data_IF_271042765205
#
_entry.id   IF_271042765205
#
_cell.length_a   1.000
_cell.length_b   1.000
_cell.length_c   1.000
_cell.angle_alpha   90.00
_cell.angle_beta   90.00
_cell.angle_gamma   90.00
#
_symmetry.space_group_name_H-M   'P 1'
#
loop_
_entity.id
_entity.type
_entity.pdbx_description
1 polymer ?
#
# COMPACT_ATOMS: atom_id res chain seq x y z
N UNK A 1 -12.70 18.86 16.23
CA UNK A 1 -12.87 18.35 17.74
C UNK A 1 -14.28 18.92 18.33
N UNK A 2 -14.02 20.28 17.95
CA UNK A 2 -15.41 21.34 18.83
C UNK A 2 -16.57 21.26 18.20
N UNK A 3 -16.54 20.62 16.83
CA UNK A 3 -17.81 20.14 16.19
C UNK A 3 -18.59 19.33 17.06
N UNK A 4 -17.99 18.42 17.57
CA UNK A 4 -18.70 17.17 18.59
C UNK A 4 -18.91 17.68 20.10
N UNK A 5 -18.26 18.65 20.52
CA UNK A 5 -18.81 19.31 21.83
C UNK A 5 -20.20 20.19 21.68
N UNK A 6 -19.98 20.72 20.59
CA UNK A 6 -21.76 21.67 20.03
C UNK A 6 -22.85 20.49 19.65
N UNK A 7 -22.54 19.31 19.22
CA UNK A 7 -23.39 18.03 19.28
C UNK A 7 -23.79 17.73 20.12
N UNK A 8 -23.09 18.14 21.67
CA UNK A 8 -23.67 17.20 22.68
C UNK A 8 -22.81 16.33 23.36
N UNK A 9 -21.63 15.73 22.29
CA UNK A 9 -20.51 14.74 22.72
C UNK A 9 -20.15 15.32 24.45
N UNK A 10 -19.91 14.43 24.89
CA UNK A 10 -18.77 14.45 26.10
C UNK A 10 -17.50 14.36 26.12
N UNK A 11 -16.58 15.03 26.36
CA UNK A 11 -15.06 15.00 26.28
C UNK A 11 -15.21 13.86 27.72
N UNK A 12 -14.12 12.90 27.65
CA UNK A 12 -14.36 12.07 28.95
C UNK A 12 -12.26 12.20 29.43
N UNK A 13 -12.25 11.75 30.55
CA UNK A 13 -10.57 11.86 30.59
C UNK A 13 -9.91 10.67 30.00
N UNK A 14 -10.05 10.03 29.57
CA UNK A 14 -9.79 8.40 29.01
C UNK A 14 -9.79 8.92 27.71
N UNK A 15 -8.49 8.06 27.16
CA UNK A 15 -8.05 8.04 26.13
C UNK A 15 -7.81 6.79 25.16
N UNK A 16 -7.65 6.46 24.00
CA UNK A 16 -8.23 5.73 22.91
C UNK A 16 -6.68 4.70 22.95
N UNK A 17 -7.15 3.38 23.42
CA UNK A 17 -5.84 2.47 23.33
C UNK A 17 -5.33 2.27 21.96
N UNK A 18 -5.71 2.98 20.85
CA UNK A 18 -5.27 2.33 19.45
C UNK A 18 -4.40 3.75 19.17
N UNK A 19 -4.49 5.01 19.53
CA UNK A 19 -3.97 6.11 18.89
C UNK A 19 -3.49 7.09 20.06
N UNK A 20 -4.45 6.90 21.56
CA UNK A 20 -4.02 7.96 22.16
C UNK A 20 -4.65 8.66 22.41
N UNK A 21 -5.94 9.51 21.85
CA UNK A 21 -6.56 10.72 21.59
C UNK A 21 -7.59 10.92 22.62
N UNK A 22 -7.89 11.47 23.05
CA UNK A 22 -8.79 11.88 24.29
C UNK A 22 -10.24 11.36 23.61
N UNK A 23 -10.92 10.71 24.77
CA UNK A 23 -12.10 9.66 23.99
C UNK A 23 -13.35 10.75 24.29
N UNK A 24 -14.53 10.88 23.33
CA UNK A 24 -15.90 11.57 23.55
C UNK A 24 -16.56 10.57 23.79
N UNK A 25 -18.14 10.77 24.58
CA UNK A 25 -18.91 10.22 24.89
C UNK A 25 -19.85 10.69 23.91
N UNK A 26 -21.27 9.98 23.22
CA UNK A 26 -21.55 10.29 22.58
C UNK A 26 -23.14 10.34 23.37
N UNK A 27 -24.36 10.99 23.49
CA UNK A 27 -25.46 11.08 24.26
C UNK A 27 -26.21 9.71 24.92
N UNK A 28 -25.82 8.30 23.41
CA UNK A 28 -26.35 7.24 23.95
C UNK A 28 -25.34 6.63 24.96
N UNK A 29 -24.23 7.65 25.39
CA UNK A 29 -23.15 6.68 26.48
C UNK A 29 -21.72 5.65 25.42
N UNK A 30 -21.70 6.04 24.38
CA UNK A 30 -21.28 5.37 23.70
C UNK A 30 -19.67 6.19 23.91
N UNK A 31 -18.69 5.52 23.93
CA UNK A 31 -17.35 6.18 23.73
C UNK A 31 -17.21 6.12 22.28
N UNK A 32 -16.11 7.26 22.10
CA UNK A 32 -15.92 7.54 20.83
C UNK A 32 -14.57 7.96 20.38
N UNK A 33 -13.53 7.64 19.48
CA UNK A 33 -12.70 8.01 19.34
C UNK A 33 -12.43 8.57 18.27
N UNK A 34 -12.58 10.08 17.92
CA UNK A 34 -12.87 10.96 17.06
C UNK A 34 -11.95 10.74 15.63
N UNK A 35 -10.37 10.65 15.98
CA UNK A 35 -9.11 10.24 15.33
C UNK A 35 -9.45 8.86 14.62
N UNK A 36 -9.92 7.96 14.89
CA UNK A 36 -10.00 6.32 14.43
C UNK A 36 -11.45 6.81 13.92
N UNK A 37 -12.36 7.31 14.19
CA UNK A 37 -13.46 6.99 13.23
C UNK A 37 -13.78 8.11 11.77
N UNK A 38 -12.69 9.00 12.02
CA UNK A 38 -12.99 10.13 10.68
C UNK A 38 -11.98 9.23 9.56
N UNK A 39 -10.83 8.47 10.28
CA UNK A 39 -10.26 8.38 9.45
C UNK A 39 -10.74 6.41 8.51
N UNK A 40 -11.30 5.69 9.69
CA UNK A 40 -12.24 4.76 9.20
C UNK A 40 -13.01 4.90 8.34
N UNK A 41 -13.77 6.42 8.43
CA UNK A 41 -15.07 6.66 7.46
C UNK A 41 -14.68 7.03 6.16
N UNK A 42 -13.21 7.36 6.48
CA UNK A 42 -13.27 7.50 4.67
C UNK A 42 -12.67 6.35 3.84
N UNK A 43 -12.09 5.09 4.23
CA UNK A 43 -11.92 4.13 3.74
C UNK A 43 -12.38 3.01 3.26
N UNK A 44 -13.28 3.00 3.96
CA UNK A 44 -15.02 2.19 4.22
C UNK A 44 -15.84 2.61 2.73
N UNK A 45 -15.28 3.61 1.86
CA UNK A 45 -16.47 4.66 0.87
C UNK A 45 -15.75 3.84 0.00
N UNK A 46 -14.40 3.46 -0.28
CA UNK A 46 -13.78 3.25 -1.19
C UNK A 46 -13.13 1.51 -1.43
N UNK A 47 -13.80 0.45 -0.37
CA UNK A 47 -13.22 -0.49 -0.24
C UNK A 47 -14.17 -1.69 -1.33
N UNK A 48 -13.37 -1.73 -2.70
CA UNK A 48 -14.04 -2.74 -3.61
C UNK A 48 -14.31 -4.36 -2.99
N UNK A 49 -14.16 -4.50 -1.83
CA UNK A 49 -14.56 -5.87 -1.55
C UNK A 49 -15.73 -5.46 -0.57
N UNK A 50 -16.04 -4.47 0.06
CA UNK A 50 -17.56 -4.06 0.66
C UNK A 50 -17.91 -3.51 -0.07
N UNK A 51 -17.94 -2.96 -1.17
CA UNK A 51 -18.93 -2.04 -2.14
C UNK A 51 -18.96 -2.38 -3.48
N UNK A 52 -19.91 -2.92 -3.79
CA UNK A 52 -19.98 -3.24 -5.42
C UNK A 52 -19.95 -2.09 -6.41
N UNK A 53 -19.90 -0.52 -5.92
CA UNK A 53 -19.94 0.34 -6.72
C UNK A 53 -18.59 0.48 -7.15
N UNK A 54 -17.56 0.38 -5.86
CA UNK A 54 -16.38 0.81 -6.19
C UNK A 54 -15.54 -0.30 -6.53
N UNK A 55 -15.98 -1.67 -6.82
CA UNK A 55 -15.65 -2.29 -7.18
C UNK A 55 -15.33 -2.24 -8.83
N UNK A 56 -16.74 -1.92 -9.43
CA UNK A 56 -16.83 -1.57 -10.67
C UNK A 56 -16.10 -0.45 -11.31
N UNK A 57 -15.87 0.98 -10.34
CA UNK A 57 -15.38 1.78 -10.61
C UNK A 57 -13.64 1.18 -10.83
N UNK A 58 -12.80 0.38 -10.12
CA UNK A 58 -11.97 -0.27 -10.22
C UNK A 58 -11.63 -0.77 -11.38
N UNK A 59 -12.66 -1.68 -11.58
CA UNK A 59 -12.76 -2.59 -12.89
C UNK A 59 -12.35 -1.86 -14.34
N UNK A 60 -13.59 -0.37 -14.04
CA UNK A 60 -13.20 0.50 -15.30
C UNK A 60 -12.21 1.07 -15.30
N UNK A 61 -11.42 1.36 -14.17
CA UNK A 61 -10.06 2.01 -14.24
C UNK A 61 -8.93 1.38 -14.48
N UNK A 62 -8.82 0.03 -14.33
CA UNK A 62 -8.15 -0.87 -14.98
C UNK A 62 -8.41 -0.95 -16.79
N UNK A 63 -9.63 -1.31 -16.72
CA UNK A 63 -9.51 -1.24 -18.33
C UNK A 63 -9.48 -0.19 -19.05
N UNK A 64 -9.33 1.15 -18.81
CA UNK A 64 -9.11 2.40 -19.36
C UNK A 64 -7.16 2.68 -19.26
N UNK A 65 -6.99 2.37 -17.84
CA UNK A 65 -5.61 2.09 -17.98
C UNK A 65 -4.46 0.88 -18.95
N UNK A 66 -5.42 -0.02 -19.17
CA UNK A 66 -5.31 -1.21 -20.05
C UNK A 66 -5.15 -0.71 -22.13
N UNK A 67 -6.37 0.27 -21.76
CA UNK A 67 -6.67 0.68 -23.40
C UNK A 67 -5.21 2.02 -23.40
N UNK A 68 -4.61 1.59 -23.72
CA UNK A 68 -3.57 2.39 -24.31
C UNK A 68 -3.98 2.29 -25.85
N UNK A 69 -3.60 3.94 -26.82
CA UNK A 69 -4.64 4.10 -27.84
C UNK A 69 -3.91 2.88 -28.97
N UNK A 70 -5.38 2.05 -29.57
CA UNK A 70 -5.42 1.49 -30.24
C UNK A 70 -7.04 1.72 -30.61
N UNK A 71 -7.78 2.17 -30.93
CA UNK A 71 -8.84 2.22 -31.93
C UNK A 71 -9.88 3.62 -32.12
N UNK A 72 -9.56 4.35 -32.95
CA UNK A 72 -10.97 4.97 -33.36
C UNK A 72 -11.07 4.91 -35.16
N UNK A 73 -11.87 4.75 -35.90
CA UNK A 73 -13.44 4.63 -35.49
C UNK A 73 -14.27 3.71 -36.45
N UNK A 74 -15.59 3.78 -36.38
CA UNK A 74 -16.36 3.84 -37.16
C UNK A 74 -16.67 2.66 -38.23
N UNK A 75 -17.75 1.58 -38.26
CA UNK A 75 -18.86 1.63 -39.18
C UNK A 75 -18.65 2.32 -40.22
N UNK A 76 -18.59 2.13 -41.84
CA UNK A 76 -19.73 2.10 -42.77
C UNK A 76 -18.86 1.10 -44.17
N UNK A 77 -19.97 1.04 -44.85
CA UNK A 77 -19.87 -0.22 -45.51
C UNK A 77 -19.25 0.41 -47.22
N UNK A 78 -18.53 0.00 -48.25
CA UNK A 78 -17.92 0.11 -49.45
C UNK A 78 -17.40 0.93 -50.02
N UNK A 79 -16.64 -0.25 -51.08
CA UNK A 79 -15.70 1.25 -51.81
C UNK A 79 -14.10 0.96 -52.15
N UNK A 80 -13.19 0.03 -52.71
CA UNK A 80 -11.94 0.86 -53.10
C UNK A 80 -11.71 1.31 -54.79
N UNK A 81 -11.34 1.52 -54.77
CA UNK A 81 -9.73 0.83 -54.49
C UNK A 81 -8.56 2.43 -54.89
N UNK A 82 -7.36 2.27 -54.28
CA UNK A 82 -5.81 3.10 -54.59
C UNK A 82 -5.28 4.03 -53.95
N UNK A 83 -3.54 3.42 -54.21
CA UNK A 83 -2.64 4.33 -54.00
C UNK A 83 -2.18 4.94 -52.64
N UNK A 84 -1.11 3.46 -52.64
CA UNK A 84 0.77 4.35 -52.23
C UNK A 84 1.37 5.39 -51.61
N UNK A 85 1.63 5.34 -50.60
CA UNK A 85 3.49 5.48 -50.10
C UNK A 85 4.16 5.34 -49.49
N UNK A 86 4.69 4.34 -49.28
CA UNK A 86 6.09 4.75 -48.23
C UNK A 86 6.30 5.49 -47.16
N UNK A 87 6.62 4.47 -45.91
CA UNK A 87 6.87 4.76 -44.22
C UNK A 87 8.09 5.57 -44.26
N UNK A 88 7.90 6.14 -43.06
CA UNK A 88 9.04 6.93 -42.21
C UNK A 88 9.17 6.30 -40.80
N UNK A 89 10.06 5.42 -40.41
CA UNK A 89 9.57 5.01 -38.33
C UNK A 89 10.77 6.63 -37.99
N UNK A 90 10.09 6.61 -36.38
CA UNK A 90 10.77 6.92 -35.64
C UNK A 90 10.87 8.71 -35.27
N UNK A 91 10.64 9.04 -33.72
CA UNK A 91 11.17 8.75 -32.74
C UNK A 91 10.79 8.56 -31.33
N UNK A 92 11.46 7.58 -30.53
CA UNK A 92 10.12 7.71 -29.02
C UNK A 92 11.15 8.33 -28.07
N UNK A 93 10.85 9.08 -27.41
CA UNK A 93 11.62 10.38 -26.52
C UNK A 93 12.31 9.57 -25.05
N UNK A 94 13.63 10.04 -25.02
CA UNK A 94 14.37 8.63 -24.38
C UNK A 94 13.95 9.55 -22.74
N UNK A 95 14.13 8.59 -21.60
CA UNK A 95 14.17 8.85 -20.75
C UNK A 95 15.65 9.14 -19.99
N UNK A 96 15.93 10.21 -19.79
CA UNK A 96 17.14 10.92 -18.88
C UNK A 96 17.71 10.15 -17.71
N UNK A 97 18.86 9.33 -17.86
CA UNK A 97 19.32 9.15 -16.47
C UNK A 97 21.31 9.39 -17.39
N UNK A 98 21.62 9.66 -16.09
CA UNK A 98 22.91 10.35 -16.61
C UNK A 98 24.24 8.84 -16.49
N UNK A 99 25.28 9.02 -16.47
CA UNK A 99 26.63 8.61 -16.69
C UNK A 99 26.31 7.71 -15.97
N UNK A 100 27.09 6.59 -16.35
CA UNK A 100 27.46 5.74 -14.85
C UNK A 100 28.37 4.32 -15.75
N UNK A 101 29.49 4.57 -16.52
CA UNK A 101 30.32 3.55 -17.06
C UNK A 101 30.21 2.25 -17.66
N UNK A 102 30.22 1.95 -18.64
CA UNK A 102 30.90 1.44 -19.91
C UNK A 102 31.92 -0.09 -19.22
N UNK A 103 31.92 -0.98 -18.30
CA UNK A 103 31.92 -2.47 -19.10
C UNK A 103 33.14 -3.15 -19.98
N UNK A 104 34.06 -3.31 -19.30
CA UNK A 104 35.18 -4.19 -19.75
C UNK A 104 34.69 -5.76 -20.01
N UNK A 105 34.76 -5.96 -21.47
CA UNK A 105 33.94 -6.59 -22.23
C UNK A 105 34.70 -7.74 -22.23
N UNK A 106 34.04 -9.08 -22.39
CA UNK A 106 34.35 -10.75 -23.21
C UNK A 106 33.40 -11.62 -23.09
N UNK A 107 32.39 -12.17 -23.14
CA UNK A 107 32.16 -13.03 -24.65
C UNK A 107 31.43 -14.20 -24.37
N UNK A 108 31.22 -15.47 -24.89
CA UNK A 108 30.18 -16.22 -24.41
C UNK A 108 30.14 -17.68 -23.96
N UNK A 109 29.85 -18.18 -22.69
CA UNK A 109 29.92 -19.57 -22.58
C UNK A 109 28.58 -20.18 -22.46
N UNK A 110 28.26 -21.22 -22.63
CA UNK A 110 26.85 -22.37 -23.10
C UNK A 110 26.08 -22.56 -22.13
N UNK A 111 25.00 -23.22 -22.72
CA UNK A 111 23.75 -22.89 -21.51
C UNK A 111 24.20 -24.75 -20.50
N UNK A 112 23.95 -24.48 -19.48
CA UNK A 112 23.57 -25.63 -18.84
C UNK A 112 22.36 -25.66 -18.63
N UNK A 113 21.84 -27.44 -18.67
CA UNK A 113 20.31 -27.40 -18.87
C UNK A 113 19.60 -27.11 -17.41
N UNK A 114 18.33 -26.90 -17.53
CA UNK A 114 17.46 -26.88 -16.78
C UNK A 114 17.27 -27.78 -16.11
N UNK A 115 17.28 -28.44 -15.14
CA UNK A 115 16.11 -29.56 -14.10
C UNK A 115 14.82 -28.44 -13.99
N UNK A 116 13.55 -29.37 -14.56
CA UNK A 116 12.41 -29.09 -14.37
C UNK A 116 12.52 -29.31 -12.57
N UNK A 117 11.13 -28.77 -12.16
CA UNK A 117 10.35 -29.17 -11.28
C UNK A 117 10.78 -28.54 -9.71
N UNK A 118 10.22 -27.62 -8.91
CA UNK A 118 9.69 -27.73 -7.54
C UNK A 118 8.52 -26.36 -7.71
N UNK A 119 7.44 -26.80 -8.16
CA UNK A 119 6.20 -26.33 -6.88
C UNK A 119 6.26 -24.96 -6.27
N UNK A 120 5.46 -23.88 -6.57
CA UNK A 120 5.17 -22.71 -5.86
C UNK A 120 4.99 -23.66 -4.26
N UNK A 121 5.56 -22.50 -3.36
CA UNK A 121 5.49 -23.22 -2.22
C UNK A 121 3.80 -22.41 -1.79
N UNK A 122 3.27 -23.42 -0.63
CA UNK A 122 1.95 -23.33 -0.64
C UNK A 122 2.40 -22.16 0.07
N UNK A 123 1.12 -21.21 0.34
CA UNK A 123 0.65 -19.88 1.47
C UNK A 123 0.71 -20.54 2.65
N UNK A 124 2.28 -19.97 3.19
CA UNK A 124 2.55 -20.66 4.54
C UNK A 124 1.60 -19.71 5.14
N UNK A 125 0.90 -20.29 6.12
CA UNK A 125 0.09 -19.45 7.02
C UNK A 125 1.29 -19.32 8.16
N UNK A 126 1.63 -18.25 7.92
CA UNK A 126 3.24 -18.24 8.94
C UNK A 126 2.34 -18.21 10.92
N UNK A 127 3.40 -19.07 10.84
CA UNK A 127 3.44 -19.26 12.52
C UNK A 127 3.29 -18.61 13.15
N UNK A 128 2.24 -18.31 14.51
CA UNK A 128 2.54 -17.17 15.08
C UNK A 128 3.46 -16.70 15.57
N UNK A 129 4.20 -17.53 15.86
CA UNK A 129 6.36 -17.76 16.25
C UNK A 129 6.68 -16.54 15.72
N UNK A 130 6.53 -17.12 14.46
CA UNK A 130 7.85 -16.50 13.00
C UNK A 130 6.83 -15.09 13.26
N UNK A 131 5.79 -14.45 13.13
CA UNK A 131 5.43 -13.37 13.11
C UNK A 131 5.89 -12.31 14.80
N UNK A 132 5.90 -12.88 15.74
CA UNK A 132 6.29 -12.71 16.74
C UNK A 132 7.82 -12.20 16.67
N UNK A 133 8.48 -13.07 16.18
CA UNK A 133 10.07 -12.70 16.42
C UNK A 133 10.34 -11.63 15.34
N UNK A 134 9.82 -11.39 13.47
CA UNK A 134 9.89 -10.30 13.07
C UNK A 134 9.57 -9.17 13.76
N UNK A 135 8.42 -9.24 14.81
CA UNK A 135 7.87 -7.51 15.74
C UNK A 135 9.27 -7.29 16.14
N UNK A 136 9.29 -8.39 16.82
CA UNK A 136 10.17 -8.63 18.35
C UNK A 136 11.95 -7.92 17.42
N UNK A 137 12.19 -8.08 16.22
CA UNK A 137 13.63 -7.65 15.15
C UNK A 137 13.15 -6.22 15.14
N UNK A 138 12.26 -6.06 14.72
CA UNK A 138 12.04 -4.12 14.33
C UNK A 138 11.78 -3.53 15.40
N UNK A 139 11.50 -3.83 16.70
CA UNK A 139 11.42 -3.18 17.74
C UNK A 139 12.96 -2.83 18.09
N UNK A 140 13.84 -4.04 18.25
CA UNK A 140 14.95 -3.81 18.63
C UNK A 140 15.93 -3.19 18.04
N UNK A 141 15.96 -3.02 16.32
CA UNK A 141 16.13 -2.08 15.65
C UNK A 141 15.97 -0.61 15.66
N UNK A 142 14.74 -0.49 16.10
CA UNK A 142 13.88 1.15 16.45
C UNK A 142 14.28 1.57 17.37
N UNK A 143 14.82 0.93 18.64
CA UNK A 143 15.43 1.38 20.13
C UNK A 143 16.72 1.54 19.54
N UNK A 144 17.62 0.57 19.31
CA UNK A 144 19.12 0.81 19.00
C UNK A 144 19.12 2.42 17.81
N UNK A 145 18.32 2.34 16.49
CA UNK A 145 18.05 3.61 15.89
C UNK A 145 18.05 5.01 16.68
N UNK A 146 16.74 4.75 17.92
CA UNK A 146 16.69 5.81 18.38
C UNK A 146 17.60 6.75 19.17
N UNK A 147 18.65 5.61 19.81
CA UNK A 147 20.02 5.83 20.45
C UNK A 147 21.41 6.69 19.60
N UNK A 148 21.07 6.37 18.10
CA UNK A 148 21.57 7.09 17.67
C UNK A 148 20.85 8.20 16.59
N UNK A 149 20.00 8.04 16.86
CA UNK A 149 19.36 9.65 16.26
C UNK A 149 18.89 10.62 16.96
N UNK A 150 19.55 11.71 16.35
CA UNK A 150 19.96 13.15 16.42
C UNK A 150 19.04 14.04 15.76
N UNK A 151 17.95 13.48 14.90
CA UNK A 151 17.12 14.37 14.64
C UNK A 151 15.89 13.79 15.66
N UNK A 152 14.81 15.21 15.80
CA UNK A 152 13.86 15.35 16.19
C UNK A 152 12.62 14.06 15.64
N UNK A 153 12.21 14.72 14.42
CA UNK A 153 11.82 13.98 13.61
C UNK A 153 11.41 12.03 12.93
N UNK A 154 13.16 12.21 13.62
CA UNK A 154 13.03 10.40 13.29
C UNK A 154 13.26 9.71 14.35
N UNK A 155 13.11 10.67 15.84
CA UNK A 155 13.04 9.89 16.98
C UNK A 155 11.35 9.76 17.07
N UNK A 156 10.57 10.82 16.61
CA UNK A 156 9.32 10.64 17.08
C UNK A 156 8.56 9.86 15.85
N UNK A 157 9.18 9.78 14.26
CA UNK A 157 8.75 8.42 13.70
C UNK A 157 8.89 6.98 14.64
N UNK A 158 10.74 6.93 15.37
CA UNK A 158 10.98 5.45 16.15
C UNK A 158 10.06 5.18 17.04
N UNK A 159 9.62 5.96 17.89
CA UNK A 159 8.98 6.05 19.06
C UNK A 159 7.34 5.70 18.29
N UNK A 160 6.92 6.14 17.46
CA UNK A 160 5.49 5.68 16.08
C UNK A 160 5.55 3.93 16.39
N UNK A 161 6.63 3.91 15.59
CA UNK A 161 6.99 2.35 15.46
C UNK A 161 7.10 1.49 16.63
N UNK A 162 7.50 1.92 17.80
CA UNK A 162 7.96 0.87 18.85
C UNK A 162 7.20 0.97 19.63
N UNK A 163 5.61 1.71 19.60
CA UNK A 163 4.50 1.99 20.20
C UNK A 163 3.34 0.95 19.30
N UNK A 164 3.92 1.21 17.77
CA UNK A 164 3.27 -0.11 17.20
C UNK A 164 3.64 -1.38 17.19
N UNK A 165 4.38 -1.69 17.30
CA UNK A 165 5.53 -2.90 17.38
C UNK A 165 4.54 -3.79 18.71
N UNK A 166 4.43 -2.76 20.14
CA UNK A 166 3.96 -3.44 20.87
C UNK A 166 2.69 -3.52 21.13
N UNK A 167 1.89 -2.58 20.31
CA UNK A 167 0.09 -3.16 19.92
C UNK A 167 0.64 -4.34 19.07
N UNK A 168 1.43 -4.69 18.07
CA UNK A 168 0.99 -5.83 17.35
C UNK A 168 1.43 -6.59 18.34
N UNK A 169 2.30 -7.29 18.93
CA UNK A 169 2.52 -7.85 20.40
C UNK A 169 1.64 -8.32 21.17
N UNK A 170 1.12 -7.12 21.66
CA UNK A 170 -0.26 -7.76 22.24
C UNK A 170 -1.62 -8.78 21.55
N UNK A 171 -1.81 -7.85 20.43
CA UNK A 171 -2.65 -8.59 19.25
C UNK A 171 -1.87 -9.62 18.81
N UNK A 172 -0.91 -10.39 18.87
CA UNK A 172 -0.58 -11.50 18.92
C UNK A 172 -0.50 -12.81 19.68
N UNK A 173 -0.47 -12.00 21.05
CA UNK A 173 -0.69 -13.01 21.86
C UNK A 173 -1.72 -13.39 22.43
N UNK A 174 -3.00 -12.25 22.09
CA UNK A 174 -4.56 -12.45 22.42
C UNK A 174 -5.01 -13.68 21.42
N UNK A 175 -4.12 -13.40 20.02
CA UNK A 175 -4.49 -14.93 19.00
C UNK A 175 -4.38 -16.28 19.34
N UNK A 176 -3.22 -16.07 20.27
CA UNK A 176 -2.49 -17.50 21.15
C UNK A 176 -3.01 -18.11 22.01
N UNK A 177 -4.14 -17.29 22.45
CA UNK A 177 -4.62 -18.32 23.74
C UNK A 177 -5.99 -18.28 23.47
#
# INVERSE_FOLDING_TARGET
MGDYLLKGYKMLGDCCDTCGTILLQDRQQKNYCVSCQELDSDVDKDNPALNAQAALSQVRERQLASQSPASSQSAELNGGPSSSHIGVSVPQPRPEHCEGAAAGGRAPLPPPAVPSTSAPPPPTVLAPTQAEDAVLTKLRWATNQLQSSASLEASIQLCSLISSCANSLRSLKELSQ
#
